data_IF_097234470117
#
_entry.id   IF_097234470117
#
_cell.length_a   1.000
_cell.length_b   1.000
_cell.length_c   1.000
_cell.angle_alpha   90.00
_cell.angle_beta   90.00
_cell.angle_gamma   90.00
#
_symmetry.space_group_name_H-M   'P 1'
#
loop_
_entity.id
_entity.type
_entity.pdbx_description
1 polymer ?
#
# COMPACT_ATOMS: atom_id res chain seq x y z
N UNK A 1 -5.66 2.26 41.43
CA UNK A 1 -5.71 0.26 42.28
C UNK A 1 -5.16 -0.21 40.90
N UNK A 2 -4.24 -0.78 40.55
CA UNK A 2 -4.33 -1.90 39.21
C UNK A 2 -4.63 -3.27 39.64
N UNK A 3 -5.32 -3.59 38.97
CA UNK A 3 -6.41 -4.71 38.78
C UNK A 3 -5.30 -5.96 38.21
N UNK A 4 -5.07 -6.95 38.68
CA UNK A 4 -4.26 -8.09 38.70
C UNK A 4 -4.85 -8.41 37.16
N UNK A 5 -3.42 -8.94 36.54
CA UNK A 5 -3.40 -9.27 34.92
C UNK A 5 -3.96 -10.67 35.29
N UNK A 6 -5.03 -10.81 34.44
CA UNK A 6 -5.61 -12.03 34.59
C UNK A 6 -4.91 -13.29 34.00
N UNK A 7 -4.12 -14.66 35.09
CA UNK A 7 -3.64 -15.04 34.73
C UNK A 7 -4.20 -15.92 33.53
N UNK A 8 -2.85 -16.83 32.65
CA UNK A 8 -3.48 -16.94 31.01
C UNK A 8 -4.88 -18.20 31.36
N UNK A 9 -5.92 -17.86 30.47
CA UNK A 9 -7.23 -18.75 30.21
C UNK A 9 -5.98 -20.43 29.94
N UNK A 10 -5.97 -21.22 30.57
CA UNK A 10 -6.12 -22.50 30.32
C UNK A 10 -7.16 -22.87 29.68
N UNK A 11 -7.64 -23.03 28.82
CA UNK A 11 -9.07 -23.46 28.45
C UNK A 11 -9.01 -24.86 28.62
N UNK A 12 -9.25 -25.01 29.86
CA UNK A 12 -9.92 -26.14 30.78
C UNK A 12 -10.91 -25.94 31.21
N UNK A 13 -12.23 -27.08 30.97
CA UNK A 13 -13.60 -27.23 31.70
C UNK A 13 -13.06 -26.67 32.85
N UNK A 14 -13.85 -25.72 33.67
CA UNK A 14 -13.78 -25.38 34.98
C UNK A 14 -14.06 -26.56 35.95
N UNK A 15 -14.95 -27.87 35.26
CA UNK A 15 -15.39 -28.87 36.34
C UNK A 15 -14.57 -30.07 35.91
N UNK A 16 -13.41 -29.68 35.68
CA UNK A 16 -11.94 -30.95 35.43
C UNK A 16 -11.62 -31.31 36.95
N UNK A 17 -11.65 -32.56 37.02
CA UNK A 17 -11.14 -33.60 38.11
C UNK A 17 -10.36 -34.64 37.22
N UNK A 18 -8.91 -34.48 37.41
CA UNK A 18 -7.72 -35.24 37.13
C UNK A 18 -8.14 -36.60 37.08
N UNK A 19 -8.91 -37.12 36.43
CA UNK A 19 -9.12 -38.93 36.59
C UNK A 19 -8.76 -39.68 35.62
N UNK A 20 -7.60 -39.95 35.05
CA UNK A 20 -7.15 -40.90 34.18
C UNK A 20 -6.07 -40.68 33.63
N UNK A 21 -4.91 -41.80 33.80
CA UNK A 21 -3.28 -42.16 33.07
C UNK A 21 -2.81 -43.03 33.71
N UNK A 22 -3.15 -44.65 34.56
CA UNK A 22 -2.40 -44.63 35.35
C UNK A 22 -1.20 -45.70 34.56
N UNK A 23 -1.24 -45.56 33.21
CA UNK A 23 -0.01 -46.32 32.77
C UNK A 23 0.54 -45.53 31.51
N UNK A 24 1.97 -45.08 31.57
CA UNK A 24 3.04 -44.26 30.79
C UNK A 24 2.92 -44.62 28.92
N UNK A 25 2.34 -46.08 29.05
CA UNK A 25 2.53 -46.51 27.53
C UNK A 25 0.91 -46.09 27.41
N UNK A 26 0.14 -45.94 27.23
CA UNK A 26 -1.43 -44.91 27.55
C UNK A 26 -0.63 -43.57 27.09
N UNK A 27 -0.29 -42.71 28.00
CA UNK A 27 -0.14 -41.53 27.71
C UNK A 27 0.82 -41.26 26.50
N UNK A 28 2.04 -41.91 26.18
CA UNK A 28 2.63 -42.18 25.03
C UNK A 28 2.13 -42.75 23.56
N UNK A 29 1.01 -43.04 23.75
CA UNK A 29 0.46 -43.57 22.64
C UNK A 29 -0.51 -42.43 22.99
N UNK A 30 -1.46 -41.59 23.34
CA UNK A 30 -2.07 -40.86 23.50
C UNK A 30 -1.99 -39.43 22.97
N UNK A 31 -0.20 -39.06 23.07
CA UNK A 31 0.64 -38.73 22.72
C UNK A 31 1.17 -38.17 21.32
N UNK A 32 1.39 -39.49 20.88
CA UNK A 32 1.58 -39.72 19.25
C UNK A 32 0.94 -39.31 18.29
N UNK A 33 -0.68 -39.01 18.97
CA UNK A 33 -2.11 -39.02 17.83
C UNK A 33 -1.78 -38.16 17.49
N UNK A 34 -2.49 -37.54 16.21
CA UNK A 34 -2.53 -36.52 15.55
C UNK A 34 -3.51 -35.72 15.95
N UNK A 35 -4.01 -34.76 15.56
CA UNK A 35 -5.14 -33.50 16.52
C UNK A 35 -6.13 -33.77 15.49
N UNK A 36 -6.43 -34.58 14.60
CA UNK A 36 -7.54 -35.40 14.06
C UNK A 36 -8.42 -36.59 15.10
N UNK A 37 -7.56 -37.07 15.60
CA UNK A 37 -7.73 -38.31 16.14
C UNK A 37 -8.19 -37.96 17.54
N UNK A 38 -7.31 -36.67 18.64
CA UNK A 38 -7.20 -36.42 19.71
C UNK A 38 -8.67 -35.91 19.49
N UNK A 39 -9.38 -34.90 18.34
CA UNK A 39 -10.39 -34.80 18.68
C UNK A 39 -11.31 -35.24 18.49
N UNK A 40 -11.37 -36.34 17.88
CA UNK A 40 -12.67 -37.37 17.54
C UNK A 40 -12.85 -37.74 19.34
N UNK A 41 -11.52 -38.66 19.51
CA UNK A 41 -11.43 -38.99 20.82
C UNK A 41 -12.23 -38.20 21.96
N UNK A 42 -12.13 -36.73 22.42
CA UNK A 42 -12.40 -35.78 22.67
C UNK A 42 -14.26 -35.93 22.88
N UNK A 43 -14.33 -35.36 21.45
CA UNK A 43 -15.94 -35.93 21.21
C UNK A 43 -16.57 -36.71 21.76
N UNK A 44 -15.97 -37.80 21.45
CA UNK A 44 -16.52 -39.53 21.91
C UNK A 44 -16.95 -39.49 23.88
N UNK A 45 -15.81 -39.14 24.38
CA UNK A 45 -15.22 -39.33 25.47
C UNK A 45 -16.51 -38.17 26.02
N UNK A 46 -16.65 -36.87 25.47
CA UNK A 46 -17.58 -36.17 26.38
C UNK A 46 -18.93 -36.51 26.08
N UNK A 47 -19.40 -37.07 25.05
CA UNK A 47 -20.48 -37.79 24.28
C UNK A 47 -20.74 -38.91 25.51
N UNK A 48 -19.72 -39.40 26.18
CA UNK A 48 -20.03 -40.75 27.21
C UNK A 48 -19.98 -40.16 28.18
N UNK A 49 -19.56 -39.15 28.61
CA UNK A 49 -19.61 -38.04 30.06
C UNK A 49 -20.77 -37.93 30.52
N UNK A 50 -21.75 -37.15 29.30
CA UNK A 50 -23.23 -36.49 29.04
C UNK A 50 -24.00 -37.73 29.46
N UNK A 51 -23.83 -38.64 29.17
CA UNK A 51 -24.57 -39.81 29.31
C UNK A 51 -24.41 -40.58 30.90
N UNK A 52 -22.82 -40.61 30.89
CA UNK A 52 -22.85 -40.95 32.52
C UNK A 52 -23.33 -40.11 33.97
N UNK A 53 -23.52 -38.45 33.54
CA UNK A 53 -24.15 -37.58 34.01
C UNK A 53 -25.67 -37.84 34.17
N UNK A 54 -25.94 -38.29 32.88
CA UNK A 54 -27.80 -38.35 32.48
C UNK A 54 -27.84 -39.90 33.67
N UNK A 55 -27.64 -40.72 33.75
CA UNK A 55 -27.33 -42.33 34.55
C UNK A 55 -26.89 -41.30 35.95
N UNK A 56 -26.09 -40.35 36.54
CA UNK A 56 -25.86 -40.07 37.60
C UNK A 56 -27.23 -39.88 38.28
N UNK A 57 -28.10 -38.86 37.22
CA UNK A 57 -29.10 -38.27 37.71
C UNK A 57 -30.21 -39.04 37.85
N UNK A 58 -30.45 -40.38 37.31
CA UNK A 58 -31.31 -41.20 37.37
C UNK A 58 -30.65 -42.02 38.57
N UNK A 59 -29.64 -42.69 38.92
CA UNK A 59 -29.31 -42.97 39.92
C UNK A 59 -29.78 -42.10 41.30
N UNK A 60 -29.44 -40.56 41.38
CA UNK A 60 -30.25 -40.16 42.39
C UNK A 60 -31.42 -39.67 42.64
N UNK A 61 -32.38 -40.10 41.64
CA UNK A 61 -33.55 -40.57 41.77
C UNK A 61 -34.35 -41.99 42.14
N UNK A 62 -33.17 -42.48 42.00
CA UNK A 62 -33.42 -44.10 41.99
C UNK A 62 -32.38 -44.67 42.37
N UNK A 63 -31.83 -44.72 43.75
CA UNK A 63 -30.53 -45.36 44.00
C UNK A 63 -30.94 -46.85 44.34
N UNK A 64 -32.14 -47.32 44.53
CA UNK A 64 -32.01 -48.74 44.66
C UNK A 64 -32.10 -49.35 43.35
N UNK A 65 -32.87 -49.14 42.44
CA UNK A 65 -33.28 -50.16 41.38
C UNK A 65 -31.83 -49.51 39.89
N UNK A 66 -31.31 -48.31 40.36
CA UNK A 66 -30.36 -47.76 39.13
C UNK A 66 -28.96 -47.77 39.87
N UNK A 67 -27.89 -48.55 39.24
CA UNK A 67 -26.60 -48.16 39.65
C UNK A 67 -25.90 -47.29 39.21
N UNK A 68 -25.13 -46.94 40.00
CA UNK A 68 -24.35 -45.67 39.86
C UNK A 68 -23.17 -45.85 38.81
N UNK A 69 -23.00 -45.13 38.10
CA UNK A 69 -22.02 -45.22 36.91
C UNK A 69 -20.67 -44.86 37.11
N UNK A 70 -19.80 -45.18 36.37
CA UNK A 70 -18.97 -45.35 36.22
C UNK A 70 -18.04 -43.50 36.38
N UNK A 71 -16.91 -43.26 37.19
CA UNK A 71 -16.61 -41.69 37.02
C UNK A 71 -16.51 -41.38 35.59
N UNK A 72 -16.51 -40.11 35.58
CA UNK A 72 -16.16 -39.25 34.42
C UNK A 72 -14.41 -38.96 33.51
N UNK A 73 -14.21 -39.08 32.58
CA UNK A 73 -13.05 -39.52 31.96
C UNK A 73 -12.37 -37.98 31.63
N UNK A 74 -11.14 -37.55 31.42
CA UNK A 74 -11.21 -36.83 31.26
C UNK A 74 -10.71 -36.42 29.94
N UNK A 75 -10.91 -35.16 29.26
CA UNK A 75 -10.25 -34.96 27.45
C UNK A 75 -8.74 -34.94 27.67
N UNK A 76 -8.08 -35.54 26.07
CA UNK A 76 -6.88 -35.28 26.07
C UNK A 76 -6.80 -33.67 25.70
N UNK A 77 -5.62 -33.26 26.03
CA UNK A 77 -4.96 -31.42 25.97
C UNK A 77 -4.80 -30.95 24.74
N UNK A 78 -5.44 -30.30 24.12
CA UNK A 78 -5.18 -29.64 22.90
C UNK A 78 -4.19 -28.71 23.37
N UNK A 79 -2.56 -28.51 22.55
CA UNK A 79 -2.08 -27.27 23.07
C UNK A 79 -2.85 -25.77 21.91
N UNK A 80 -2.75 -24.89 22.86
CA UNK A 80 -3.16 -23.44 22.21
C UNK A 80 -2.50 -23.22 20.95
N UNK A 81 -1.22 -23.57 20.47
CA UNK A 81 -0.33 -23.35 19.19
C UNK A 81 -1.27 -24.02 18.21
N UNK A 82 -1.93 -25.66 18.14
CA UNK A 82 -2.40 -26.54 18.31
C UNK A 82 -3.98 -26.13 17.24
N UNK A 83 -4.58 -25.05 18.43
CA UNK A 83 -5.82 -24.25 18.30
C UNK A 83 -5.65 -23.39 17.58
N UNK A 84 -4.45 -22.69 17.22
CA UNK A 84 -4.42 -21.93 16.65
C UNK A 84 -3.89 -22.04 15.48
N UNK A 85 -3.41 -23.29 15.16
CA UNK A 85 -2.91 -23.14 13.53
C UNK A 85 -4.29 -24.12 12.79
N UNK A 86 -5.59 -24.22 13.89
CA UNK A 86 -6.58 -24.95 13.87
C UNK A 86 -7.43 -23.60 12.64
N UNK A 87 -7.17 -22.49 13.93
CA UNK A 87 -8.00 -21.29 13.21
C UNK A 87 -7.50 -20.67 12.22
N UNK A 88 -6.25 -20.56 11.74
CA UNK A 88 -5.40 -19.85 10.72
C UNK A 88 -5.77 -20.40 9.61
N UNK A 89 -6.09 -21.85 9.33
CA UNK A 89 -5.67 -22.18 8.23
C UNK A 89 -7.84 -22.48 8.24
N UNK A 90 -7.99 -22.13 7.20
CA UNK A 90 -9.35 -21.79 6.87
C UNK A 90 -10.01 -23.72 6.45
N UNK A 91 -9.00 -24.71 5.24
CA UNK A 91 -9.45 -26.03 5.36
C UNK A 91 -9.18 -26.88 6.12
N UNK A 92 -8.65 -26.24 7.35
CA UNK A 92 -8.42 -27.12 8.36
C UNK A 92 -9.43 -26.99 9.19
N UNK A 93 -9.79 -25.54 9.61
CA UNK A 93 -10.93 -25.63 10.21
C UNK A 93 -12.42 -25.95 9.75
N UNK A 94 -12.30 -25.76 8.38
CA UNK A 94 -13.63 -26.45 8.07
C UNK A 94 -13.78 -27.91 8.09
N UNK A 95 -12.73 -29.29 8.28
CA UNK A 95 -12.75 -29.76 8.17
C UNK A 95 -13.11 -30.46 10.07
N UNK A 96 -12.79 -29.48 10.69
CA UNK A 96 -12.45 -30.46 12.03
C UNK A 96 -13.41 -29.46 12.67
N UNK A 97 -13.89 -28.42 12.42
CA UNK A 97 -15.17 -27.63 13.21
C UNK A 97 -16.14 -27.95 13.84
N UNK A 98 -16.59 -29.50 13.17
CA UNK A 98 -17.78 -30.24 13.93
C UNK A 98 -17.12 -31.07 14.62
N UNK A 99 -15.93 -31.27 15.41
CA UNK A 99 -15.22 -31.96 16.52
C UNK A 99 -14.99 -31.43 17.73
N UNK A 100 -15.10 -29.66 17.39
CA UNK A 100 -14.88 -28.82 18.50
C UNK A 100 -16.29 -28.29 18.98
N UNK A 101 -15.65 -28.36 20.35
CA UNK A 101 -16.92 -28.07 21.37
C UNK A 101 -17.67 -26.70 21.11
N UNK A 102 -18.60 -26.21 21.36
CA UNK A 102 -19.17 -24.64 20.98
C UNK A 102 -18.14 -23.91 21.25
N UNK A 103 -17.74 -23.82 23.21
CA UNK A 103 -16.89 -23.02 24.10
C UNK A 103 -15.67 -22.89 23.49
N UNK A 104 -15.02 -23.67 22.61
CA UNK A 104 -13.79 -23.38 21.88
C UNK A 104 -14.04 -22.32 20.67
N UNK A 105 -15.28 -22.55 19.88
CA UNK A 105 -15.62 -21.78 18.24
C UNK A 105 -16.22 -20.72 18.77
N UNK A 106 -16.57 -19.99 19.76
CA UNK A 106 -16.80 -18.75 21.11
C UNK A 106 -15.59 -18.25 20.79
N UNK A 107 -14.76 -18.94 21.96
CA UNK A 107 -13.22 -18.54 22.10
C UNK A 107 -12.45 -18.22 20.32
N UNK A 108 -12.25 -18.51 19.38
CA UNK A 108 -11.98 -18.70 18.04
C UNK A 108 -12.55 -17.47 17.59
N UNK A 109 -13.70 -17.27 17.62
CA UNK A 109 -15.04 -15.98 17.05
C UNK A 109 -14.07 -14.47 17.79
N UNK A 110 -14.04 -14.88 19.25
CA UNK A 110 -14.02 -13.67 20.72
C UNK A 110 -12.45 -13.35 20.25
N UNK A 111 -11.35 -14.17 19.63
CA UNK A 111 -10.22 -14.00 19.12
C UNK A 111 -10.09 -13.49 17.89
N UNK A 112 -10.92 -13.44 17.07
CA UNK A 112 -10.43 -12.54 15.72
C UNK A 112 -11.31 -11.11 15.50
N UNK A 113 -12.76 -11.66 16.68
CA UNK A 113 -12.81 -10.15 16.84
C UNK A 113 -11.73 -9.36 17.45
N UNK A 114 -10.96 -9.63 18.52
CA UNK A 114 -9.95 -8.86 19.14
C UNK A 114 -9.19 -8.39 18.06
N UNK A 115 -8.72 -9.49 17.15
CA UNK A 115 -7.63 -9.19 16.40
C UNK A 115 -7.89 -7.89 15.27
N UNK A 116 -9.45 -7.97 14.99
CA UNK A 116 -9.48 -6.73 14.64
C UNK A 116 -9.57 -5.55 14.98
N UNK A 117 -10.18 -5.47 16.35
CA UNK A 117 -9.98 -4.58 17.07
C UNK A 117 -8.34 -4.29 17.61
N UNK A 118 -7.69 -5.00 17.90
CA UNK A 118 -6.19 -4.49 18.35
C UNK A 118 -5.62 -4.40 16.77
N UNK A 119 -6.15 -4.50 15.86
CA UNK A 119 -5.60 -3.94 14.25
C UNK A 119 -5.45 -2.43 14.42
N UNK A 120 -7.30 -1.65 14.15
CA UNK A 120 -7.63 -0.98 14.27
C UNK A 120 -7.47 0.07 15.46
N UNK A 121 -6.88 0.09 16.61
CA UNK A 121 -6.13 0.16 17.84
C UNK A 121 -4.83 0.57 17.38
N UNK A 122 -4.09 -0.02 16.78
CA UNK A 122 -2.62 -0.04 15.99
C UNK A 122 -2.99 1.41 14.95
N UNK A 123 -3.55 1.22 13.98
CA UNK A 123 -3.85 1.87 13.01
C UNK A 123 -4.05 3.07 13.30
N UNK A 124 -5.04 3.54 14.81
CA UNK A 124 -5.35 4.26 15.43
C UNK A 124 -4.42 4.88 16.40
N UNK A 125 -3.55 4.09 16.66
CA UNK A 125 -2.03 4.74 17.52
C UNK A 125 -0.96 5.30 16.71
N UNK A 126 -0.67 4.34 15.50
CA UNK A 126 0.06 5.20 14.48
C UNK A 126 -0.41 6.20 13.76
N UNK A 127 -1.26 6.73 13.45
CA UNK A 127 -2.36 7.50 13.04
C UNK A 127 -2.12 8.48 13.95
N UNK A 128 -2.38 8.64 15.26
CA UNK A 128 -1.99 9.31 16.64
C UNK A 128 -0.37 9.33 16.63
N UNK A 129 0.54 8.64 16.45
CA UNK A 129 1.80 9.08 16.67
C UNK A 129 2.52 9.72 15.22
N UNK A 130 1.44 9.23 14.57
CA UNK A 130 2.03 10.27 13.12
C UNK A 130 1.44 11.43 13.38
N UNK A 131 0.53 11.52 14.22
CA UNK A 131 -0.23 13.23 13.92
C UNK A 131 0.33 13.97 15.38
N UNK A 132 1.03 13.56 15.79
CA UNK A 132 2.09 14.07 17.30
C UNK A 132 3.64 13.96 16.78
N UNK A 133 4.09 12.86 15.68
CA UNK A 133 5.01 13.62 15.03
C UNK A 133 4.74 14.59 14.43
N UNK A 134 3.55 14.64 13.41
CA UNK A 134 3.47 16.10 12.58
C UNK A 134 3.33 17.45 13.46
N UNK A 135 2.60 17.06 14.50
CA UNK A 135 2.92 18.48 15.77
C UNK A 135 3.83 18.49 15.92
N UNK A 136 5.05 18.03 16.31
CA UNK A 136 6.79 18.01 16.65
C UNK A 136 7.20 18.58 15.16
N UNK A 137 7.22 17.88 14.37
CA UNK A 137 7.76 18.40 13.40
C UNK A 137 7.14 19.93 12.56
N UNK A 138 5.95 20.20 12.98
CA UNK A 138 4.95 21.56 12.72
C UNK A 138 5.71 22.55 13.99
N UNK A 139 6.54 21.71 14.89
CA UNK A 139 7.09 22.82 16.18
C UNK A 139 8.60 23.61 15.96
N UNK A 140 8.92 22.19 14.63
CA UNK A 140 10.47 22.40 14.30
C UNK A 140 10.64 23.05 12.68
N UNK A 141 9.06 22.77 12.00
CA UNK A 141 9.20 23.62 10.73
C UNK A 141 9.51 24.98 10.77
N UNK A 142 10.34 25.53 10.30
CA UNK A 142 10.91 27.30 10.21
C UNK A 142 9.19 27.58 10.17
N UNK A 143 9.23 28.84 10.99
CA UNK A 143 8.32 29.52 11.06
C UNK A 143 7.68 30.08 8.74
N UNK A 144 6.44 29.66 8.57
CA UNK A 144 5.66 29.58 7.28
C UNK A 144 6.28 31.48 6.97
N UNK A 145 7.47 32.23 6.36
CA UNK A 145 6.89 33.54 6.00
C UNK A 145 6.23 33.62 4.99
N UNK A 146 5.32 33.92 5.00
CA UNK A 146 4.36 34.96 4.88
C UNK A 146 4.54 35.70 3.39
N UNK A 147 4.98 34.83 2.31
CA UNK A 147 5.62 35.19 1.13
C UNK A 147 4.64 36.11 1.09
N UNK A 148 4.89 37.34 0.74
CA UNK A 148 4.28 38.69 0.58
C UNK A 148 4.24 38.90 -1.06
N UNK A 149 3.21 38.36 -1.89
CA UNK A 149 3.02 38.13 -3.07
C UNK A 149 2.98 39.57 -3.57
N UNK A 150 4.40 40.05 -3.99
CA UNK A 150 3.91 41.49 -4.20
C UNK A 150 3.33 41.64 -6.05
N UNK A 151 2.30 42.21 -6.03
CA UNK A 151 1.48 42.24 -6.95
C UNK A 151 1.99 42.51 -8.70
N UNK A 152 3.32 43.37 -8.33
CA UNK A 152 4.19 44.35 -8.91
C UNK A 152 5.19 43.53 -9.76
N UNK A 153 5.61 42.33 -9.03
CA UNK A 153 6.72 41.28 -9.08
C UNK A 153 6.19 40.03 -9.75
N UNK A 154 6.80 39.82 -11.30
CA UNK A 154 6.38 38.45 -11.74
C UNK A 154 6.87 37.37 -11.17
N UNK A 155 6.03 36.10 -11.07
CA UNK A 155 6.53 34.95 -10.05
C UNK A 155 7.43 34.58 -10.41
N UNK A 156 8.19 34.26 -9.66
CA UNK A 156 9.87 34.15 -9.75
C UNK A 156 9.87 32.20 -9.66
N UNK A 157 9.44 32.06 -10.65
CA UNK A 157 9.07 30.44 -10.56
C UNK A 157 10.78 29.32 -9.50
N UNK A 158 9.96 29.03 -8.66
CA UNK A 158 11.16 28.07 -7.88
C UNK A 158 10.70 26.53 -8.19
N UNK A 159 12.05 25.94 -8.50
CA UNK A 159 11.55 24.42 -8.90
C UNK A 159 11.60 23.58 -7.64
N UNK A 160 11.28 22.49 -7.43
CA UNK A 160 11.14 21.46 -6.41
C UNK A 160 12.28 20.23 -7.23
N UNK A 161 13.03 19.77 -6.41
CA UNK A 161 13.87 18.62 -6.55
C UNK A 161 13.33 18.13 -7.46
N UNK A 162 12.24 17.33 -6.71
CA UNK A 162 10.99 16.63 -7.52
C UNK A 162 11.19 16.57 -9.11
N UNK A 163 10.87 17.76 -9.67
CA UNK A 163 11.15 18.54 -10.83
C UNK A 163 12.95 17.44 -11.84
N UNK A 164 13.40 17.55 -10.88
CA UNK A 164 14.86 17.15 -11.60
C UNK A 164 14.99 15.84 -11.78
N UNK A 165 14.37 15.43 -10.75
CA UNK A 165 13.69 13.99 -10.67
C UNK A 165 13.59 13.50 -11.69
N UNK A 166 12.37 13.60 -11.94
CA UNK A 166 11.36 13.41 -12.76
C UNK A 166 12.17 12.84 -14.51
N UNK A 167 12.90 14.34 -14.14
CA UNK A 167 13.32 15.03 -15.71
C UNK A 167 14.69 14.29 -16.06
N UNK A 168 15.05 13.08 -15.18
CA UNK A 168 15.98 12.18 -15.74
C UNK A 168 15.91 10.78 -16.32
N UNK A 169 14.35 10.17 -15.95
CA UNK A 169 13.82 9.50 -16.25
C UNK A 169 12.37 9.52 -17.63
N UNK A 170 12.15 10.50 -17.36
CA UNK A 170 10.78 10.46 -18.21
C UNK A 170 10.76 11.97 -18.94
N UNK A 171 10.89 12.85 -20.11
CA UNK A 171 9.94 13.88 -20.56
C UNK A 171 8.93 14.38 -20.06
N UNK A 172 8.82 15.39 -19.12
CA UNK A 172 8.14 16.02 -18.15
C UNK A 172 7.00 16.54 -19.10
N UNK A 173 5.56 16.46 -18.99
CA UNK A 173 4.56 17.51 -19.53
C UNK A 173 4.88 18.72 -19.58
N UNK A 174 4.52 19.62 -20.62
CA UNK A 174 4.66 21.28 -20.51
C UNK A 174 3.51 21.80 -19.40
N UNK A 175 2.57 21.19 -18.75
CA UNK A 175 1.14 21.82 -18.19
C UNK A 175 1.75 22.16 -16.62
N UNK A 176 2.81 20.85 -16.29
CA UNK A 176 3.54 21.07 -15.14
C UNK A 176 4.18 22.11 -14.78
N UNK A 177 4.93 22.59 -15.83
CA UNK A 177 5.19 23.98 -15.38
C UNK A 177 4.06 25.49 -15.81
N UNK A 178 3.17 25.17 -15.05
CA UNK A 178 2.48 26.09 -15.16
C UNK A 178 2.40 26.74 -13.86
N UNK A 179 2.00 27.95 -13.85
CA UNK A 179 2.52 28.62 -12.14
C UNK A 179 1.69 27.93 -10.62
N UNK A 180 0.45 27.85 -11.07
CA UNK A 180 -0.27 27.00 -10.37
C UNK A 180 0.36 25.09 -10.31
N UNK A 181 0.71 24.58 -10.97
CA UNK A 181 1.21 23.68 -11.31
C UNK A 181 2.70 23.49 -10.30
N UNK A 182 3.40 24.46 -10.52
CA UNK A 182 4.41 24.32 -10.05
C UNK A 182 4.65 24.58 -8.43
N UNK A 183 3.06 25.62 -8.18
CA UNK A 183 3.45 25.90 -6.45
C UNK A 183 2.23 24.64 -6.11
N UNK A 184 1.70 24.08 -6.43
CA UNK A 184 1.57 22.85 -6.44
C UNK A 184 2.06 21.63 -5.31
N UNK A 185 3.02 21.32 -6.21
CA UNK A 185 4.25 20.56 -6.48
C UNK A 185 4.92 21.14 -5.45
N UNK A 186 5.10 22.56 -5.29
CA UNK A 186 6.52 23.04 -3.89
C UNK A 186 5.71 22.39 -2.74
N UNK A 187 3.93 23.38 -2.78
CA UNK A 187 3.35 23.25 -1.78
C UNK A 187 3.27 21.53 -0.85
N UNK A 188 3.13 20.73 -2.08
CA UNK A 188 2.60 18.98 -1.45
C UNK A 188 4.01 18.33 -2.11
N UNK A 189 5.07 18.54 -1.78
CA UNK A 189 6.11 17.76 -2.27
C UNK A 189 6.43 16.81 -1.69
N UNK A 190 6.19 16.34 0.24
CA UNK A 190 5.95 15.36 0.55
C UNK A 190 4.95 14.13 0.21
N UNK A 191 4.27 14.34 -0.77
CA UNK A 191 2.87 13.96 -0.59
C UNK A 191 3.01 13.73 -2.01
N UNK A 192 3.38 13.68 -3.15
CA UNK A 192 3.82 13.98 -4.68
C UNK A 192 3.53 11.87 -4.45
N UNK A 193 2.78 11.39 -5.61
CA UNK A 193 2.81 10.11 -5.69
C UNK A 193 4.30 9.67 -6.58
N UNK A 194 4.55 8.23 -5.90
CA UNK A 194 5.65 7.58 -6.24
C UNK A 194 5.12 6.04 -6.82
N UNK A 195 6.16 5.79 -7.78
CA UNK A 195 5.85 4.40 -8.53
C UNK A 195 7.24 3.73 -8.42
N UNK A 196 7.36 2.33 -7.82
CA UNK A 196 8.44 1.61 -7.34
C UNK A 196 8.79 1.32 -8.82
N UNK A 197 9.94 1.39 -9.18
CA UNK A 197 10.50 0.56 -10.35
C UNK A 197 11.73 -0.14 -9.84
N UNK A 198 11.53 -1.98 -10.31
CA UNK A 198 12.15 -3.26 -10.30
C UNK A 198 13.22 -3.07 -11.23
N UNK A 199 14.59 -2.59 -10.83
CA UNK A 199 15.75 -2.78 -12.31
C UNK A 199 15.65 -4.27 -11.73
N UNK A 200 16.70 -5.29 -12.84
CA UNK A 200 17.37 -6.54 -12.52
C UNK A 200 18.75 -6.25 -11.68
N UNK A 201 18.82 -5.08 -11.06
CA UNK A 201 19.97 -4.71 -10.54
C UNK A 201 19.18 -4.38 -9.07
N UNK A 202 19.24 -4.81 -7.95
CA UNK A 202 18.67 -4.64 -6.34
C UNK A 202 18.91 -3.06 -6.04
N UNK A 203 20.22 -2.92 -6.38
CA UNK A 203 21.11 -1.87 -6.09
C UNK A 203 20.56 -0.52 -7.09
N UNK A 204 19.85 -0.51 -7.98
CA UNK A 204 19.10 0.31 -8.92
C UNK A 204 17.53 0.01 -8.82
N UNK A 205 17.44 -0.19 -8.05
CA UNK A 205 15.90 -0.57 -7.60
C UNK A 205 15.40 0.86 -6.99
N UNK A 206 14.37 1.14 -7.08
CA UNK A 206 13.88 2.63 -6.61
C UNK A 206 12.80 3.58 -6.57
N UNK A 207 12.52 4.20 -6.31
CA UNK A 207 10.95 5.28 -6.11
C UNK A 207 11.52 6.04 -7.45
N UNK A 208 10.66 6.57 -7.86
CA UNK A 208 10.46 8.27 -9.15
C UNK A 208 9.00 8.28 -8.83
N UNK A 209 8.51 9.37 -9.27
CA UNK A 209 7.23 10.23 -9.07
C UNK A 209 6.58 9.71 -10.65
N UNK A 210 5.62 9.31 -10.60
CA UNK A 210 4.51 8.51 -10.92
C UNK A 210 3.90 9.43 -11.65
N UNK A 211 4.14 9.74 -13.08
CA UNK A 211 3.83 11.20 -14.30
C UNK A 211 2.36 10.99 -14.15
N UNK A 212 1.57 9.90 -14.01
CA UNK A 212 0.24 9.22 -14.29
C UNK A 212 -0.50 9.89 -13.49
N UNK A 213 0.42 9.76 -12.21
CA UNK A 213 -1.13 10.44 -10.67
C UNK A 213 -0.49 11.70 -10.36
N UNK A 214 0.42 12.20 -10.51
CA UNK A 214 0.61 13.68 -10.69
C UNK A 214 -0.62 14.05 -11.60
N UNK A 215 -0.16 14.04 -12.68
CA UNK A 215 -1.06 14.64 -13.84
C UNK A 215 -2.78 14.60 -13.28
N UNK A 216 -2.84 13.37 -12.82
CA UNK A 216 -4.11 13.22 -11.94
C UNK A 216 -4.69 14.23 -10.72
N UNK A 217 -3.49 14.63 -9.97
CA UNK A 217 -3.59 15.49 -8.97
C UNK A 217 -3.58 16.65 -9.53
N UNK A 218 -2.73 16.80 -10.67
CA UNK A 218 -3.12 18.28 -10.75
C UNK A 218 -4.29 18.73 -11.71
N UNK A 219 -5.11 17.83 -12.26
CA UNK A 219 -6.38 18.10 -12.88
C UNK A 219 -5.99 18.21 -14.25
N UNK A 220 -4.51 17.96 -15.25
CA UNK A 220 -4.07 18.05 -16.26
C UNK A 220 -4.74 17.27 -16.95
N UNK A 221 -6.30 17.86 -17.91
CA UNK A 221 -6.95 17.04 -18.92
C UNK A 221 -6.17 17.36 -20.24
N UNK A 222 -5.63 16.11 -20.36
CA UNK A 222 -5.28 15.94 -22.45
C UNK A 222 -6.31 15.88 -22.82
N UNK A 223 -7.25 16.98 -24.05
CA UNK A 223 -8.15 16.28 -24.50
C UNK A 223 -7.93 14.74 -25.20
N UNK A 224 -9.37 14.10 -25.63
CA UNK A 224 -9.03 13.03 -25.71
C UNK A 224 -8.53 12.60 -27.23
N UNK A 225 -8.73 13.81 -28.03
CA UNK A 225 -8.41 13.97 -29.63
C UNK A 225 -6.92 14.83 -30.03
N UNK A 226 -6.44 15.10 -28.46
CA UNK A 226 -5.37 16.15 -28.39
C UNK A 226 -4.42 15.79 -27.75
N UNK A 227 -3.68 14.60 -28.34
CA UNK A 227 -2.16 14.32 -27.73
C UNK A 227 -1.34 15.71 -27.61
N UNK A 228 -1.62 16.69 -26.92
CA UNK A 228 -0.97 18.03 -27.45
C UNK A 228 -0.98 19.00 -26.11
N UNK A 229 -1.36 18.35 -25.37
CA UNK A 229 -0.85 18.48 -23.56
C UNK A 229 -1.99 19.23 -23.21
N UNK A 230 -3.20 19.53 -24.03
CA UNK A 230 -4.22 20.14 -23.65
C UNK A 230 -4.46 21.99 -23.12
N UNK A 231 -3.39 22.36 -23.86
CA UNK A 231 -2.91 23.83 -23.32
C UNK A 231 -3.67 25.02 -23.86
N UNK A 232 -4.41 25.96 -23.72
CA UNK A 232 -4.48 26.86 -24.23
C UNK A 232 -2.74 28.11 -24.68
N UNK A 233 -2.68 29.25 -25.56
CA UNK A 233 -1.68 29.42 -26.08
C UNK A 233 -1.52 30.29 -24.95
N UNK A 234 -2.60 30.94 -24.10
CA UNK A 234 -1.66 31.50 -22.95
C UNK A 234 -1.10 30.93 -21.65
N UNK A 235 -1.59 29.58 -21.65
CA UNK A 235 -1.10 28.57 -20.72
C UNK A 235 0.24 28.60 -20.93
N UNK A 236 0.02 27.70 -22.64
CA UNK A 236 1.90 27.41 -23.13
C UNK A 236 2.37 28.49 -22.60
N UNK A 237 2.21 29.67 -23.38
CA UNK A 237 3.60 30.88 -23.02
C UNK A 237 4.06 30.77 -21.66
N UNK A 238 3.49 30.73 -20.47
CA UNK A 238 3.12 30.57 -19.33
C UNK A 238 4.30 29.29 -18.73
N UNK A 239 3.50 28.26 -19.16
CA UNK A 239 4.43 26.75 -19.30
C UNK A 239 5.67 26.77 -19.66
N UNK A 240 5.73 27.51 -21.30
CA UNK A 240 6.95 27.51 -22.12
C UNK A 240 8.04 28.35 -21.08
N UNK A 241 8.14 29.75 -20.59
CA UNK A 241 9.04 30.67 -19.83
C UNK A 241 9.01 30.11 -18.91
N UNK A 242 8.74 29.14 -18.22
CA UNK A 242 9.15 28.67 -16.39
C UNK A 242 9.83 26.93 -17.14
N UNK A 243 9.83 26.51 -18.10
CA UNK A 243 10.26 24.97 -18.82
C UNK A 243 11.32 26.02 -19.68
N UNK A 244 11.61 27.30 -20.18
CA UNK A 244 12.90 27.53 -20.59
C UNK A 244 13.85 27.34 -19.64
N UNK A 245 13.21 28.13 -18.33
CA UNK A 245 14.68 28.56 -16.95
C UNK A 245 14.62 27.08 -16.36
N UNK A 246 13.79 26.37 -16.17
CA UNK A 246 14.34 24.93 -15.92
C UNK A 246 15.30 24.07 -16.35
N UNK A 247 14.99 24.10 -17.39
CA UNK A 247 16.22 23.32 -18.57
C UNK A 247 17.51 24.15 -18.73
N UNK A 248 17.58 25.48 -18.59
CA UNK A 248 18.54 26.15 -18.11
C UNK A 248 19.26 25.66 -16.98
N UNK A 249 18.25 25.97 -15.56
CA UNK A 249 19.04 25.34 -14.50
C UNK A 249 19.52 24.08 -14.28
N UNK A 250 18.88 23.04 -15.29
CA UNK A 250 19.60 21.64 -15.33
C UNK A 250 20.53 21.63 -15.98
N UNK A 251 20.96 22.38 -16.93
CA UNK A 251 22.08 22.14 -17.98
C UNK A 251 23.35 22.61 -16.69
N UNK A 252 24.98 21.75 -17.08
CA UNK A 252 25.61 22.42 -16.05
C UNK A 252 26.40 23.35 -16.30
N UNK A 253 26.34 23.76 -17.68
CA UNK A 253 26.79 25.12 -18.01
C UNK A 253 26.08 26.31 -17.90
N UNK A 254 24.75 26.12 -17.21
CA UNK A 254 23.80 27.18 -17.40
C UNK A 254 23.63 27.63 -18.69
N UNK A 255 23.21 29.38 -18.53
CA UNK A 255 22.60 29.83 -20.33
C UNK A 255 23.30 29.21 -21.52
N UNK A 256 24.59 29.19 -21.03
CA UNK A 256 25.74 28.77 -22.44
C UNK A 256 25.36 27.09 -22.63
N UNK A 257 24.90 26.59 -22.06
CA UNK A 257 24.89 25.00 -22.37
C UNK A 257 23.89 24.35 -22.99
N UNK A 258 24.24 23.58 -24.22
CA UNK A 258 23.77 23.32 -25.18
C UNK A 258 22.29 22.63 -25.25
N UNK A 259 21.71 22.20 -24.16
CA UNK A 259 20.39 21.84 -23.78
C UNK A 259 19.32 23.24 -23.68
N UNK A 260 20.02 24.05 -22.82
CA UNK A 260 19.56 25.67 -22.78
C UNK A 260 19.46 26.31 -23.80
N UNK A 261 20.61 26.10 -24.62
CA UNK A 261 20.17 26.74 -26.08
C UNK A 261 19.40 26.56 -26.93
N UNK A 262 19.10 24.80 -26.69
CA UNK A 262 18.45 24.45 -27.82
C UNK A 262 16.85 24.83 -27.38
N UNK A 263 16.81 25.00 -25.95
CA UNK A 263 15.45 25.07 -25.66
C UNK A 263 14.82 26.18 -26.15
N UNK A 264 16.04 27.54 -25.65
CA UNK A 264 15.45 28.93 -25.60
C UNK A 264 15.22 28.71 -26.67
N UNK A 265 16.13 28.42 -28.41
CA UNK A 265 16.05 28.60 -29.88
C UNK A 265 14.86 28.11 -29.79
N UNK A 266 14.41 26.71 -29.73
CA UNK A 266 12.99 26.05 -30.11
C UNK A 266 12.21 26.71 -29.43
N UNK A 267 11.64 27.31 -28.30
CA UNK A 267 10.71 28.18 -28.33
C UNK A 267 10.46 29.14 -28.97
N UNK A 268 11.80 29.96 -28.74
CA UNK A 268 11.90 31.33 -29.87
C UNK A 268 11.43 31.61 -30.97
N UNK A 269 11.65 30.27 -31.80
CA UNK A 269 11.60 30.09 -32.94
C UNK A 269 10.00 30.04 -33.39
N UNK A 270 9.05 29.73 -32.13
CA UNK A 270 7.87 29.45 -32.16
C UNK A 270 6.89 30.70 -31.73
N UNK A 271 7.40 31.17 -31.01
CA UNK A 271 6.70 32.44 -29.94
C UNK A 271 7.36 33.21 -30.70
N UNK A 272 8.44 33.82 -31.64
CA UNK A 272 8.29 34.77 -32.31
C UNK A 272 7.76 34.76 -33.66
N UNK A 273 6.77 34.03 -34.32
CA UNK A 273 6.34 34.01 -35.31
C UNK A 273 4.86 34.91 -35.65
N UNK A 274 4.56 35.74 -36.58
CA UNK A 274 3.82 36.56 -36.72
C UNK A 274 2.26 35.85 -36.50
N UNK A 275 1.46 35.96 -36.04
CA UNK A 275 0.14 35.25 -35.48
C UNK A 275 0.02 34.14 -34.97
N UNK A 276 1.55 34.17 -34.02
CA UNK A 276 1.45 33.22 -33.29
C UNK A 276 0.64 32.11 -32.59
N UNK A 277 -0.21 33.33 -31.44
CA UNK A 277 -1.71 32.72 -31.02
C UNK A 277 -2.47 32.36 -32.08
N UNK A 278 -2.75 32.65 -33.22
CA UNK A 278 -3.98 32.08 -33.87
C UNK A 278 -3.27 30.97 -34.94
N UNK A 279 -2.35 30.72 -35.14
CA UNK A 279 -1.26 29.66 -35.88
C UNK A 279 -1.07 28.34 -34.32
N UNK A 280 -1.31 28.75 -33.06
CA UNK A 280 -0.81 27.72 -32.54
C UNK A 280 -1.46 26.24 -32.36
N UNK A 281 -2.78 26.17 -32.94
CA UNK A 281 -3.01 24.89 -32.97
C UNK A 281 -2.54 24.12 -34.37
N UNK A 282 -2.19 24.80 -34.99
CA UNK A 282 -1.58 24.17 -36.06
C UNK A 282 -0.25 23.83 -35.80
N UNK A 283 0.60 24.78 -35.59
CA UNK A 283 2.03 23.93 -34.91
C UNK A 283 2.50 23.41 -33.39
N UNK A 284 1.31 23.30 -32.48
CA UNK A 284 1.77 22.91 -31.37
C UNK A 284 1.66 21.36 -31.93
N UNK A 285 1.67 20.28 -33.11
CA UNK A 285 1.83 18.90 -32.96
C UNK A 285 3.43 18.79 -33.26
N UNK A 286 4.01 19.49 -33.85
CA UNK A 286 5.12 19.70 -34.53
C UNK A 286 6.10 20.34 -33.69
N UNK A 287 5.95 21.17 -32.74
CA UNK A 287 6.54 21.62 -31.43
C UNK A 287 6.95 20.39 -30.65
N UNK A 288 5.38 19.73 -30.03
CA UNK A 288 5.72 18.23 -29.13
C UNK A 288 6.66 17.39 -29.90
N UNK A 289 6.65 17.72 -31.11
CA UNK A 289 6.95 15.97 -31.86
C UNK A 289 8.80 16.34 -31.80
N UNK A 290 9.00 17.59 -31.93
CA UNK A 290 10.67 17.78 -32.17
C UNK A 290 11.19 17.98 -30.35
N UNK A 291 10.07 18.69 -29.52
CA UNK A 291 11.10 18.23 -28.05
C UNK A 291 10.69 16.84 -27.70
N UNK A 292 10.34 16.43 -27.80
CA UNK A 292 10.34 14.89 -27.56
C UNK A 292 11.39 14.11 -28.32
N UNK A 293 12.09 14.10 -29.43
CA UNK A 293 12.89 13.78 -30.12
C UNK A 293 13.86 14.48 -29.82
N UNK A 294 14.24 15.51 -29.50
CA UNK A 294 15.69 16.34 -28.68
C UNK A 294 15.35 15.63 -27.13
N UNK A 295 14.79 15.45 -26.28
CA UNK A 295 14.61 14.81 -25.40
C UNK A 295 15.46 13.27 -25.19
N UNK A 296 14.69 12.74 -26.11
CA UNK A 296 15.77 11.23 -26.33
C UNK A 296 17.50 11.64 -26.98
N UNK A 297 17.71 12.56 -27.48
CA UNK A 297 19.13 12.62 -27.73
C UNK A 297 19.80 12.80 -26.61
N UNK A 298 19.29 14.23 -25.89
CA UNK A 298 19.69 14.65 -24.90
C UNK A 298 20.42 13.76 -23.60
N UNK A 299 19.47 12.35 -23.35
CA UNK A 299 19.23 11.81 -22.74
C UNK A 299 20.30 10.68 -23.02
N UNK A 300 20.67 10.31 -24.38
CA UNK A 300 21.39 9.58 -24.68
C UNK A 300 20.67 8.22 -25.35
N UNK A 301 19.30 7.84 -25.37
CA UNK A 301 18.78 6.90 -25.57
C UNK A 301 18.56 6.43 -26.78
N UNK A 302 19.78 6.41 -27.58
CA UNK A 302 19.69 6.12 -28.86
C UNK A 302 21.06 4.63 -28.76
N UNK A 303 21.10 3.46 -28.46
CA UNK A 303 22.05 2.53 -28.29
C UNK A 303 22.26 1.49 -26.88
N UNK A 304 21.28 1.69 -26.05
CA UNK A 304 21.22 0.40 -25.32
C UNK A 304 20.02 -0.36 -24.79
N UNK A 305 18.74 -0.26 -25.50
CA UNK A 305 17.49 -0.70 -25.46
C UNK A 305 17.06 -1.25 -26.10
N UNK A 306 17.65 -1.55 -27.66
CA UNK A 306 17.49 -2.15 -29.09
C UNK A 306 17.88 -3.46 -28.77
N UNK A 307 18.54 -3.85 -27.39
CA UNK A 307 18.55 -5.30 -27.07
C UNK A 307 18.09 -5.89 -25.77
N UNK A 308 16.53 -4.98 -25.47
CA UNK A 308 15.94 -5.87 -24.26
C UNK A 308 14.35 -5.02 -24.52
N UNK A 309 13.99 -5.49 -25.88
CA UNK A 309 12.80 -6.35 -26.26
C UNK A 309 11.37 -5.47 -25.90
N UNK A 310 11.43 -4.27 -25.43
CA UNK A 310 10.56 -3.00 -25.59
C UNK A 310 9.93 -2.61 -26.83
N UNK A 311 9.59 -3.36 -27.85
CA UNK A 311 9.18 -2.87 -29.09
C UNK A 311 7.69 -2.00 -28.81
N UNK A 312 7.75 -0.78 -28.98
CA UNK A 312 6.62 0.10 -29.64
C UNK A 312 5.27 -1.00 -29.86
N UNK A 313 4.45 -0.25 -29.37
CA UNK A 313 2.73 0.35 -29.61
C UNK A 313 2.74 1.73 -29.72
N UNK A 314 3.24 2.40 -31.32
CA UNK A 314 2.35 3.30 -31.91
C UNK A 314 2.00 2.81 -33.28
N UNK A 315 0.61 3.47 -33.41
CA UNK A 315 -0.28 2.48 -34.33
C UNK A 315 0.49 2.71 -35.78
N UNK A 316 -0.05 1.41 -36.67
CA UNK A 316 -0.25 1.03 -37.89
C UNK A 316 -1.60 1.30 -38.34
N UNK A 317 -1.73 2.48 -38.44
CA UNK A 317 -2.82 2.84 -39.08
C UNK A 317 -2.99 2.66 -40.91
N UNK A 318 -4.03 1.71 -40.90
CA UNK A 318 -4.16 1.17 -42.29
C UNK A 318 -3.90 2.22 -43.35
N UNK A 319 -3.64 2.05 -44.54
CA UNK A 319 -4.40 2.65 -45.49
C UNK A 319 -4.86 1.61 -46.68
N UNK A 320 -6.11 1.81 -46.85
CA UNK A 320 -6.75 1.56 -47.69
C UNK A 320 -6.80 2.56 -49.16
#
# INVERSE_FOLDING_TARGET
MQLPLRSRPTLQNPDRVHITHSSVEARNMFASWDITTRLTFNKENNANNIRRDLQRAAHLRDPENIRSPSPVTSELTIQLEEWEKIRTNPIRFDSLKHLIPDFILEWMESRKIQEVKDKREREEDTSREAEEEKKKKRRLAEPLVPVVKNPLVPFQASFHDALYEIAHVSPIPLPFFSNDALQFISARAHSLPHKKFKSNDPRKSGYFIDIEALKKMLRIKYADDDQLEGLDYILFVECVNNYMRFETSRDPAGPAGTRAQFIIQHFSFFLNKRHTAKLYAFWKPAELRIRNEQYLEFTGFIQRFSDRGYATTVGKHHHT
#
